data_IF_708254034275
#
_entry.id   IF_708254034275
#
_cell.length_a   1.000
_cell.length_b   1.000
_cell.length_c   1.000
_cell.angle_alpha   90.00
_cell.angle_beta   90.00
_cell.angle_gamma   90.00
#
_symmetry.space_group_name_H-M   'P 1'
#
loop_
_entity.id
_entity.type
_entity.pdbx_description
1 polymer ?
#
# COMPACT_ATOMS: atom_id res chain seq x y z
N UNK A 1 22.45 -12.00 -2.10
CA UNK A 1 22.27 -11.14 -3.12
C UNK A 1 23.67 -11.06 -4.09
N UNK A 2 25.05 -11.31 -3.07
CA UNK A 2 26.21 -11.64 -3.85
C UNK A 2 26.72 -11.84 -5.00
N UNK A 3 25.63 -13.28 -5.04
CA UNK A 3 26.24 -14.03 -6.33
C UNK A 3 25.31 -13.79 -7.65
N UNK A 4 23.94 -13.39 -7.16
CA UNK A 4 23.01 -13.69 -8.22
C UNK A 4 21.92 -14.96 -8.68
N UNK A 5 22.54 -15.62 -7.66
CA UNK A 5 22.01 -17.30 -7.56
C UNK A 5 20.35 -17.68 -7.11
N UNK A 6 19.72 -17.90 -8.22
CA UNK A 6 18.45 -17.91 -7.90
C UNK A 6 18.51 -19.38 -6.89
N UNK A 7 18.01 -18.82 -5.61
CA UNK A 7 17.55 -19.53 -4.82
C UNK A 7 16.08 -20.42 -4.72
N UNK A 8 15.40 -19.52 -4.72
CA UNK A 8 13.84 -20.23 -5.14
C UNK A 8 13.02 -19.41 -6.09
N UNK A 9 12.18 -20.22 -6.85
CA UNK A 9 11.24 -19.69 -7.66
C UNK A 9 9.40 -20.51 -7.31
N UNK A 10 8.60 -19.62 -7.12
CA UNK A 10 7.12 -19.99 -6.43
C UNK A 10 6.43 -19.16 -7.68
N UNK A 11 5.40 -19.98 -8.48
CA UNK A 11 4.52 -19.53 -9.37
C UNK A 11 3.66 -18.68 -8.49
N UNK A 12 3.24 -17.12 -8.90
CA UNK A 12 1.92 -16.66 -8.33
C UNK A 12 1.03 -16.43 -9.49
N UNK A 13 -0.14 -17.25 -9.92
CA UNK A 13 -0.93 -16.77 -11.39
C UNK A 13 -1.55 -16.05 -11.32
N UNK A 14 -1.27 -15.32 -12.57
CA UNK A 14 -1.89 -13.92 -13.03
C UNK A 14 -2.81 -14.35 -13.81
N UNK A 15 -4.00 -13.48 -14.44
CA UNK A 15 -4.91 -13.76 -15.05
C UNK A 15 -3.99 -13.45 -16.62
N UNK A 16 -4.79 -13.42 -17.55
CA UNK A 16 -4.46 -13.22 -19.01
C UNK A 16 -3.82 -11.92 -19.38
N UNK A 17 -3.49 -11.20 -18.40
CA UNK A 17 -2.52 -9.48 -18.62
C UNK A 17 -1.08 -9.67 -17.86
N UNK A 18 -0.92 -10.96 -17.20
CA UNK A 18 0.18 -10.84 -16.52
C UNK A 18 0.67 -9.91 -15.61
N UNK A 19 -0.28 -9.01 -15.21
CA UNK A 19 -0.11 -7.16 -14.48
C UNK A 19 -0.01 -7.57 -12.99
N UNK A 20 1.17 -7.28 -12.48
CA UNK A 20 1.96 -7.44 -11.22
C UNK A 20 2.05 -6.34 -10.79
N UNK A 21 2.14 -5.15 -10.19
CA UNK A 21 2.48 -3.58 -10.31
C UNK A 21 3.26 -3.47 -9.43
N UNK A 22 2.15 -3.63 -7.71
CA UNK A 22 3.12 -3.49 -6.11
C UNK A 22 3.93 -3.94 -6.26
N UNK A 23 5.03 -3.56 -5.53
CA UNK A 23 6.14 -4.54 -4.97
C UNK A 23 5.73 -5.69 -3.58
N UNK A 24 6.13 -6.65 -3.63
CA UNK A 24 6.50 -7.67 -2.80
C UNK A 24 6.51 -6.85 -1.96
N UNK A 25 5.32 -6.82 -0.31
CA UNK A 25 6.12 -6.73 1.21
C UNK A 25 6.82 -7.80 1.85
N UNK A 26 7.84 -7.21 2.26
CA UNK A 26 8.46 -8.44 3.25
C UNK A 26 8.30 -8.31 4.28
N UNK A 27 7.87 -8.81 5.20
CA UNK A 27 7.72 -8.77 7.06
C UNK A 27 8.39 -10.23 7.48
N UNK A 28 9.81 -9.66 7.71
CA UNK A 28 10.40 -11.04 8.82
C UNK A 28 10.64 -11.86 7.67
N UNK A 29 10.60 -13.13 8.23
CA UNK A 29 10.20 -14.11 6.76
C UNK A 29 9.45 -14.47 6.07
N UNK A 30 8.56 -13.65 6.21
CA UNK A 30 6.82 -13.50 5.49
C UNK A 30 6.87 -12.17 3.73
N UNK A 31 6.18 -12.86 3.00
CA UNK A 31 6.40 -12.44 1.48
C UNK A 31 5.03 -12.26 1.70
N UNK A 32 4.41 -10.82 1.26
CA UNK A 32 2.97 -10.53 0.67
C UNK A 32 3.29 -10.26 -0.77
N UNK A 33 2.02 -10.53 -1.72
CA UNK A 33 2.35 -10.66 -3.40
C UNK A 33 0.42 -10.45 -3.40
N UNK A 34 0.38 -9.05 -4.35
CA UNK A 34 -0.86 -9.20 -4.88
C UNK A 34 -1.08 -8.68 -6.30
N UNK A 35 -1.51 -9.44 -7.06
CA UNK A 35 -1.91 -8.76 -8.72
C UNK A 35 -3.06 -8.23 -8.66
N UNK A 36 -2.40 -7.69 -9.67
CA UNK A 36 -3.64 -6.48 -10.11
C UNK A 36 -5.07 -6.47 -10.08
N UNK A 37 -5.81 -8.03 -10.72
CA UNK A 37 -7.14 -8.72 -10.39
C UNK A 37 -7.39 -9.95 -9.79
N UNK A 38 -5.87 -10.36 -9.72
CA UNK A 38 -5.95 -11.87 -9.42
C UNK A 38 -5.94 -12.38 -7.79
N UNK A 39 -6.12 -11.57 -7.16
CA UNK A 39 -6.40 -11.72 -5.54
C UNK A 39 -4.88 -11.23 -5.32
N UNK A 40 -4.42 -12.16 -3.59
CA UNK A 40 -3.50 -11.76 -3.20
C UNK A 40 -2.92 -13.54 -2.87
N UNK A 41 -1.32 -13.04 -1.90
CA UNK A 41 -0.81 -14.58 -1.25
C UNK A 41 0.00 -14.26 0.00
N UNK A 42 -0.02 -14.45 0.73
CA UNK A 42 0.97 -14.47 1.93
C UNK A 42 2.07 -15.83 1.45
N UNK A 43 2.93 -15.78 1.75
CA UNK A 43 4.10 -17.06 1.59
C UNK A 43 5.14 -16.61 2.93
N UNK A 44 5.45 -18.09 3.73
CA UNK A 44 6.42 -18.03 5.01
C UNK A 44 7.74 -18.96 4.20
N UNK A 45 8.27 -18.00 4.83
CA UNK A 45 10.02 -18.59 4.23
C UNK A 45 10.85 -19.32 5.57
N UNK A 46 10.82 -20.65 5.58
CA UNK A 46 11.42 -21.31 6.47
C UNK A 46 12.96 -21.39 6.43
N UNK A 47 13.53 -21.99 7.54
CA UNK A 47 15.02 -21.62 7.70
C UNK A 47 15.65 -22.14 6.06
N UNK A 48 15.23 -23.17 5.71
CA UNK A 48 15.70 -23.55 4.44
C UNK A 48 15.70 -23.13 3.35
N UNK A 49 15.22 -21.73 3.49
CA UNK A 49 14.63 -20.39 2.33
C UNK A 49 13.41 -20.94 1.44
N UNK A 50 12.72 -22.23 1.78
CA UNK A 50 11.50 -22.71 0.94
C UNK A 50 10.31 -21.92 1.30
N UNK A 51 9.46 -21.05 0.50
CA UNK A 51 8.70 -20.91 0.55
C UNK A 51 7.36 -21.83 1.18
N UNK A 52 6.45 -21.46 1.55
CA UNK A 52 5.34 -22.40 2.01
C UNK A 52 3.74 -21.31 2.14
N UNK A 53 3.08 -21.56 1.42
CA UNK A 53 1.67 -20.89 1.26
C UNK A 53 1.15 -20.49 2.52
N UNK A 54 1.07 -19.30 3.60
CA UNK A 54 -0.19 -19.36 4.13
C UNK A 54 -1.09 -19.87 4.15
N UNK A 55 -1.40 -18.76 3.14
CA UNK A 55 -2.73 -18.68 2.74
C UNK A 55 -2.74 -17.62 1.35
N UNK A 56 -4.31 -18.07 0.27
CA UNK A 56 -4.45 -16.86 -0.60
C UNK A 56 -5.49 -16.63 -0.90
N UNK A 57 -6.14 -15.56 -1.15
CA UNK A 57 -6.98 -15.31 -1.39
C UNK A 57 -7.38 -14.31 -2.52
N UNK A 58 -8.81 -14.52 -3.56
CA UNK A 58 -8.99 -13.68 -4.41
C UNK A 58 -9.91 -12.58 -4.00
N UNK A 59 -10.55 -12.14 -3.10
CA UNK A 59 -10.58 -10.91 -2.27
C UNK A 59 -10.05 -9.68 -2.03
N UNK A 60 -9.17 -9.66 -2.52
CA UNK A 60 -8.00 -8.59 -2.16
C UNK A 60 -7.46 -8.58 -2.98
N UNK A 61 -6.92 -7.39 -4.26
CA UNK A 61 -6.13 -6.94 -5.28
C UNK A 61 -5.83 -6.08 -5.24
N UNK A 62 -4.48 -5.37 -4.99
CA UNK A 62 -3.88 -4.05 -4.53
C UNK A 62 -3.83 -3.14 -5.97
N UNK A 63 -4.14 -3.74 -6.86
CA UNK A 63 -3.78 -2.79 -8.44
C UNK A 63 -2.64 -2.18 -8.19
N UNK A 64 -2.14 -0.71 -8.17
CA UNK A 64 -1.04 -0.33 -8.56
C UNK A 64 -0.40 -0.21 -6.56
N UNK A 65 -1.10 0.21 -5.60
CA UNK A 65 -0.50 0.49 -4.22
C UNK A 65 0.10 -0.57 -3.42
N UNK A 66 0.97 -0.23 -3.34
CA UNK A 66 2.09 -1.16 -2.29
C UNK A 66 1.63 -0.74 -0.64
N UNK A 67 0.73 -2.01 -0.07
CA UNK A 67 0.49 -2.14 1.13
C UNK A 67 1.48 -1.26 2.43
N UNK A 68 1.08 -0.96 3.14
CA UNK A 68 1.72 -0.72 4.42
C UNK A 68 1.51 -1.88 5.61
N UNK A 69 2.41 -1.99 6.09
CA UNK A 69 2.86 -3.35 7.45
C UNK A 69 2.87 -2.71 8.15
N UNK A 70 1.96 -3.16 9.85
CA UNK A 70 2.61 -3.28 11.03
C UNK A 70 1.86 -4.32 12.35
N UNK A 71 2.66 -4.59 12.92
CA UNK A 71 2.39 -5.12 14.17
C UNK A 71 1.48 -6.61 13.55
N UNK A 72 1.56 -7.38 12.83
CA UNK A 72 0.58 -8.48 12.13
C UNK A 72 -0.23 -8.08 11.46
N UNK A 73 -0.75 -7.05 10.81
CA UNK A 73 -1.60 -6.08 9.88
C UNK A 73 -0.85 -5.35 8.63
N UNK A 74 -1.78 -5.74 7.69
CA UNK A 74 -1.62 -5.32 6.61
C UNK A 74 -2.97 -4.08 6.23
N UNK A 75 -2.15 -3.16 5.44
CA UNK A 75 -3.15 -1.81 5.14
C UNK A 75 -3.25 -1.46 3.68
N UNK A 76 -4.25 -2.03 2.81
CA UNK A 76 -4.14 -2.51 1.58
C UNK A 76 -5.13 -1.30 0.65
N UNK A 77 -5.13 -0.90 -0.02
CA UNK A 77 -5.81 -0.35 -1.26
C UNK A 77 -6.48 -1.25 -2.12
N UNK A 78 -7.67 -1.66 -1.90
CA UNK A 78 -8.31 -3.05 -2.85
C UNK A 78 -9.68 -2.52 -3.79
N UNK A 79 -9.39 -2.61 -5.04
CA UNK A 79 -10.26 -2.27 -6.18
C UNK A 79 -11.81 -1.77 -5.93
N UNK A 80 -12.18 -2.84 -4.89
CA UNK A 80 -13.76 -3.23 -4.82
C UNK A 80 -13.96 -2.63 -3.38
N UNK A 81 -13.10 -2.57 -2.68
CA UNK A 81 -13.66 -2.11 -1.25
C UNK A 81 -12.68 -0.69 -0.76
N UNK A 82 -12.34 -0.10 -1.49
CA UNK A 82 -10.76 1.21 -0.50
C UNK A 82 -9.76 0.39 -0.03
N UNK A 83 -9.35 1.52 1.12
CA UNK A 83 -8.85 0.80 2.03
C UNK A 83 -9.15 -0.02 2.99
N UNK A 84 -8.34 -1.04 3.15
CA UNK A 84 -9.12 -2.34 4.37
C UNK A 84 -7.70 -2.43 5.02
N UNK A 85 -8.23 -2.86 6.38
CA UNK A 85 -6.97 -3.37 7.20
C UNK A 85 -7.27 -5.21 6.94
N UNK A 86 -6.27 -6.21 6.79
CA UNK A 86 -6.10 -7.25 6.90
C UNK A 86 -5.30 -7.90 7.89
N UNK A 87 -5.76 -8.70 8.90
CA UNK A 87 -4.69 -9.67 9.93
C UNK A 87 -4.29 -10.56 8.91
N UNK A 88 -3.09 -11.03 8.75
CA UNK A 88 -1.80 -11.39 8.05
C UNK A 88 -1.97 -12.47 8.58
N UNK A 89 -1.73 -13.09 9.89
CA UNK A 89 -2.05 -14.41 10.02
C UNK A 89 -2.92 -15.54 9.62
N UNK A 90 -4.00 -14.57 9.51
CA UNK A 90 -5.45 -15.45 8.59
C UNK A 90 -6.27 -14.84 7.64
N UNK A 91 -5.68 -13.86 6.50
CA UNK A 91 -6.02 -13.33 6.12
C UNK A 91 -7.30 -12.52 6.16
N UNK A 92 -8.16 -12.49 7.17
CA UNK A 92 -9.07 -11.97 7.41
C UNK A 92 -9.26 -10.50 7.12
N UNK A 93 -10.27 -9.78 6.82
CA UNK A 93 -10.54 -8.15 6.49
C UNK A 93 -10.98 -7.93 7.99
N UNK A 94 -10.44 -7.02 8.99
CA UNK A 94 -10.81 -6.54 10.17
C UNK A 94 -11.84 -5.36 9.71
N UNK A 95 -11.14 -4.42 8.90
CA UNK A 95 -12.36 -3.36 8.23
C UNK A 95 -12.16 -2.99 7.23
N UNK A 96 -13.12 -1.99 6.51
CA UNK A 96 -13.04 -1.46 5.85
C UNK A 96 -13.51 0.29 5.01
N UNK A 97 -12.91 0.48 4.36
CA UNK A 97 -13.08 2.49 4.66
C UNK A 97 -14.14 2.88 3.72
N UNK A 98 -14.57 1.78 3.30
CA UNK A 98 -15.49 2.65 1.91
C UNK A 98 -15.44 3.93 1.32
N UNK A 99 -14.26 3.70 0.78
CA UNK A 99 -13.37 4.54 -0.12
C UNK A 99 -13.67 5.93 0.37
N UNK A 100 -13.64 6.23 1.73
CA UNK A 100 -13.24 8.02 2.23
C UNK A 100 -12.30 8.22 2.40
N UNK A 101 -10.95 7.15 2.27
CA UNK A 101 -9.44 8.08 1.58
C UNK A 101 -9.22 8.17 0.37
N UNK A 102 -10.28 7.29 -1.10
CA UNK A 102 -9.93 7.94 -2.14
C UNK A 102 -11.36 7.58 -2.85
N UNK A 103 -11.49 8.40 -3.83
CA UNK A 103 -12.74 7.94 -4.43
C UNK A 103 -12.34 6.83 -5.15
N UNK A 104 -13.32 6.13 -5.31
CA UNK A 104 -14.15 4.98 -6.12
C UNK A 104 -14.09 5.42 -7.57
N UNK A 105 -13.44 4.43 -8.14
CA UNK A 105 -12.85 4.85 -9.64
C UNK A 105 -12.45 3.36 -10.25
N UNK A 106 -12.33 3.67 -11.67
CA UNK A 106 -11.93 1.74 -12.22
C UNK A 106 -11.11 1.65 -11.47
N UNK A 107 -10.03 2.34 -11.32
CA UNK A 107 -8.21 2.35 -11.13
C UNK A 107 -8.21 3.32 -9.71
N UNK A 108 -8.55 3.13 -8.56
CA UNK A 108 -8.49 3.60 -7.63
C UNK A 108 -6.95 3.36 -7.27
N UNK A 109 -6.20 4.82 -6.99
CA UNK A 109 -4.88 4.77 -6.72
C UNK A 109 -4.69 5.70 -5.28
N UNK A 110 -3.53 5.23 -4.50
CA UNK A 110 -3.06 6.02 -3.04
C UNK A 110 -1.13 5.85 -3.40
N UNK A 111 -0.35 6.38 -3.30
CA UNK A 111 0.36 5.86 -2.36
C UNK A 111 0.70 6.76 -1.05
N UNK A 112 1.20 5.07 -0.23
CA UNK A 112 1.04 5.35 1.12
C UNK A 112 2.11 4.94 1.82
N UNK A 113 2.79 5.73 3.01
CA UNK A 113 3.80 5.75 3.29
C UNK A 113 3.95 5.90 5.05
N UNK A 114 4.80 5.10 6.22
CA UNK A 114 4.44 6.22 7.46
C UNK A 114 5.24 7.07 7.26
N UNK A 115 4.64 7.89 8.12
CA UNK A 115 5.40 9.21 9.03
C UNK A 115 5.52 8.81 10.05
N UNK A 116 4.84 8.51 11.20
CA UNK A 116 5.77 7.69 12.72
C UNK A 116 4.93 6.45 12.76
N UNK A 117 5.61 5.37 12.18
CA UNK A 117 5.16 4.19 12.25
C UNK A 117 4.79 3.28 13.47
N UNK A 118 5.37 3.85 14.48
CA UNK A 118 5.03 3.21 15.97
C UNK A 118 3.69 3.63 16.41
N UNK A 119 3.27 4.54 15.80
CA UNK A 119 1.45 5.37 16.37
C UNK A 119 0.79 5.29 15.39
N UNK A 120 1.21 4.33 13.84
CA UNK A 120 0.22 3.44 13.01
C UNK A 120 -0.22 5.50 11.85
N UNK A 121 0.62 6.15 12.58
CA UNK A 121 0.51 7.28 11.70
C UNK A 121 1.34 7.28 9.92
N UNK A 122 0.31 7.02 8.82
CA UNK A 122 0.72 7.09 7.68
C UNK A 122 0.31 8.51 6.69
N UNK A 123 1.09 8.56 6.09
CA UNK A 123 1.14 9.62 4.97
C UNK A 123 0.75 9.51 3.37
N UNK A 124 -0.90 9.79 2.86
CA UNK A 124 -0.83 8.97 1.88
C UNK A 124 -1.21 10.58 0.66
N UNK A 125 -1.00 9.81 -0.26
CA UNK A 125 -0.86 10.82 -1.49
C UNK A 125 -2.46 9.73 -2.36
N UNK A 126 -3.32 10.31 -2.45
CA UNK A 126 -4.23 10.03 -3.02
C UNK A 126 -4.18 9.91 -4.74
N UNK A 127 -4.93 9.55 -6.04
CA UNK A 127 -5.09 9.76 -6.67
C UNK A 127 -6.15 10.88 -7.47
N UNK A 128 -6.79 11.22 -6.20
CA UNK A 128 -7.41 13.03 -6.09
C UNK A 128 -6.85 13.99 -5.96
N UNK A 129 -5.28 13.73 -5.59
CA UNK A 129 -4.36 15.23 -5.55
C UNK A 129 -4.19 15.36 -4.30
N UNK A 130 -5.21 14.75 -3.12
CA UNK A 130 -5.27 14.94 -1.50
C UNK A 130 -3.77 14.42 -0.97
N UNK A 131 -3.22 15.15 -0.06
CA UNK A 131 -2.24 14.56 1.00
C UNK A 131 -2.97 14.24 2.09
N UNK A 132 -2.85 13.73 2.70
CA UNK A 132 -3.69 12.79 4.08
C UNK A 132 -3.23 12.16 5.43
N UNK A 133 -2.64 12.76 6.18
CA UNK A 133 -2.40 12.25 7.29
C UNK A 133 -3.90 11.43 7.68
N UNK A 134 -3.50 9.93 8.30
CA UNK A 134 -4.21 8.93 8.79
C UNK A 134 -3.55 7.80 9.51
N UNK A 135 -3.94 8.18 10.57
CA UNK A 135 -4.03 7.00 12.05
C UNK A 135 -4.40 5.67 11.51
N UNK A 136 -3.90 4.55 11.18
CA UNK A 136 -4.28 3.08 10.57
C UNK A 136 -3.98 2.34 11.76
N UNK A 137 -4.91 1.72 12.71
CA UNK A 137 -5.02 0.37 13.45
C UNK A 137 -5.81 -0.71 13.05
N UNK A 138 -5.91 -1.89 13.41
CA UNK A 138 -6.45 -2.96 13.38
C UNK A 138 -7.97 -2.43 13.76
N UNK A 139 -8.32 -1.13 14.40
CA UNK A 139 -9.33 -0.53 15.19
C UNK A 139 -10.33 -0.22 13.77
N UNK A 140 -9.49 0.71 13.04
CA UNK A 140 -10.15 1.34 11.66
C UNK A 140 -9.03 2.63 11.11
N UNK A 141 -9.84 3.33 10.23
CA UNK A 141 -9.02 4.18 9.41
C UNK A 141 -9.34 5.27 10.52
N UNK A 142 -8.87 6.87 10.49
CA UNK A 142 -9.00 7.97 11.20
C UNK A 142 -8.04 8.78 10.73
N UNK A 143 -8.87 9.51 9.76
CA UNK A 143 -8.21 11.02 9.55
C UNK A 143 -7.51 11.76 10.12
N UNK A 144 -6.82 12.43 10.26
CA UNK A 144 -6.03 13.56 10.83
C UNK A 144 -6.09 14.79 10.57
N UNK A 145 -5.69 15.16 9.15
CA UNK A 145 -5.67 15.93 8.05
C UNK A 145 -5.99 15.72 6.69
N UNK A 146 -6.47 16.68 5.96
CA UNK A 146 -6.19 16.58 4.48
C UNK A 146 -6.10 17.50 3.33
N UNK A 147 -5.08 17.99 3.17
CA UNK A 147 -5.29 19.41 1.73
C UNK A 147 -5.29 18.66 0.63
N UNK A 148 -5.86 19.66 -0.24
CA UNK A 148 -5.88 19.26 -1.42
C UNK A 148 -4.39 20.35 -2.58
N UNK A 149 -3.05 19.13 -2.95
CA UNK A 149 -1.94 19.55 -3.07
C UNK A 149 -1.86 19.71 -4.95
N UNK A 150 -2.97 18.85 -5.65
CA UNK A 150 -2.31 18.84 -6.93
C UNK A 150 -3.82 18.51 -7.73
N UNK A 151 -3.88 19.47 -8.65
CA UNK A 151 -4.82 19.22 -9.79
C UNK A 151 -4.52 18.21 -10.84
N UNK A 152 -5.00 17.78 -11.88
CA UNK A 152 -4.44 16.35 -12.88
C UNK A 152 -5.49 15.52 -12.94
N UNK A 153 -5.57 14.39 -13.78
CA UNK A 153 -5.67 13.23 -14.09
C UNK A 153 -5.20 12.22 -13.56
N UNK A 154 -3.66 12.31 -13.46
CA UNK A 154 -2.61 11.08 -13.27
C UNK A 154 -1.91 11.28 -11.95
N UNK A 155 -2.57 11.28 -11.01
CA UNK A 155 -1.13 11.53 -9.72
C UNK A 155 -1.26 10.03 -9.47
N UNK A 156 -0.33 9.23 -10.17
CA UNK A 156 -0.35 7.97 -9.93
C UNK A 156 1.60 7.45 -9.60
N UNK A 157 2.28 8.95 -9.96
CA UNK A 157 3.33 8.91 -8.96
C UNK A 157 3.65 8.87 -8.10
N UNK A 158 4.81 7.73 -7.03
CA UNK A 158 5.13 7.88 -6.18
C UNK A 158 5.51 9.35 -5.51
N UNK A 159 4.82 9.97 -5.00
CA UNK A 159 5.82 10.99 -3.71
C UNK A 159 7.72 10.84 -3.45
N UNK A 160 8.33 11.54 -3.73
CA UNK A 160 9.58 11.61 -3.18
C UNK A 160 9.68 11.83 -1.72
N UNK A 161 9.92 11.84 -0.44
CA UNK A 161 10.39 12.33 0.72
C UNK A 161 11.65 12.37 0.78
N UNK A 162 12.33 13.74 1.46
CA UNK A 162 13.46 14.52 1.89
C UNK A 162 13.16 15.61 3.17
N UNK A 163 13.63 14.47 4.11
CA UNK A 163 13.43 14.91 5.43
C UNK A 163 11.95 15.32 5.53
N UNK A 164 11.49 16.90 5.54
CA UNK A 164 10.23 17.93 5.66
C UNK A 164 9.39 17.42 4.46
N UNK A 165 10.23 18.16 3.45
CA UNK A 165 10.12 18.15 2.20
C UNK A 165 9.34 16.68 1.43
N UNK A 166 8.28 17.04 0.98
CA UNK A 166 7.47 15.99 0.01
C UNK A 166 7.31 16.64 -1.31
N UNK A 167 7.97 16.00 -2.10
CA UNK A 167 7.66 16.33 -3.88
C UNK A 167 6.79 15.45 -4.60
N UNK A 168 5.98 16.10 -4.78
CA UNK A 168 4.72 15.08 -5.88
C UNK A 168 4.34 15.48 -7.14
N UNK A 169 3.51 14.97 -8.23
CA UNK A 169 3.55 15.16 -9.26
C UNK A 169 2.45 14.80 -9.65
N UNK A 170 2.01 15.68 -11.01
CA UNK A 170 0.36 14.95 -11.56
C UNK A 170 1.30 14.91 -12.93
N UNK A 171 -0.10 15.05 -14.13
CA UNK A 171 0.60 15.06 -15.05
C UNK A 171 0.94 16.40 -15.83
N UNK A 172 0.04 17.49 -15.48
CA UNK A 172 0.73 18.64 -15.58
C UNK A 172 1.83 19.78 -15.03
N UNK A 173 1.99 19.40 -13.28
CA UNK A 173 3.11 20.22 -12.87
C UNK A 173 3.58 18.99 -11.86
N UNK A 174 4.91 19.66 -11.29
CA UNK A 174 5.37 19.27 -9.94
C UNK A 174 5.26 19.96 -9.09
N UNK A 175 5.11 19.49 -7.89
CA UNK A 175 5.43 20.40 -6.38
C UNK A 175 6.17 19.92 -5.46
N UNK A 176 6.83 20.95 -4.79
CA UNK A 176 7.43 20.19 -3.12
C UNK A 176 6.38 21.09 -2.52
N UNK A 177 6.06 20.36 -1.45
CA UNK A 177 5.37 20.88 0.00
C UNK A 177 6.04 20.59 1.10
N UNK A 178 6.57 21.69 1.91
CA UNK A 178 6.91 21.32 3.43
C UNK A 178 5.94 21.20 4.32
N UNK A 179 6.32 19.98 4.97
CA UNK A 179 5.80 19.59 6.33
C UNK A 179 6.29 19.99 7.52
N UNK A 180 6.27 21.31 7.95
CA UNK A 180 6.40 21.80 9.48
C UNK A 180 5.21 21.03 10.48
N UNK A 181 6.09 21.42 11.66
CA UNK A 181 4.80 21.08 12.72
C UNK A 181 4.49 22.33 12.90
N UNK A 182 3.71 22.30 14.10
CA UNK A 182 2.36 23.98 13.66
C UNK A 182 3.28 24.43 14.38
N UNK A 183 3.11 25.60 14.17
CA UNK A 183 3.89 26.77 15.11
C UNK A 183 3.12 27.77 16.30
N UNK A 184 3.33 27.15 17.72
CA UNK A 184 2.90 27.00 18.66
C UNK A 184 2.56 29.09 18.32
#
# INVERSE_FOLDING_TARGET
PETGKLIYKTPFKTSNYDVAIISPVVMGNSVFVSGYWDGSALFKIDDKLQPKTTWTTKSLSCLMATPLHLDGHLYALDKRNGLLCLDLGTGKVLWKDGYQMTKKERNPHASMVWGEKQKGMAVILNAGGDLILARLSPQGYSERGRVHLLDGRWIWSHPAFAGQDIFARSDTEIIRVRISPPTD
#
